data_IF_524436782773
#
_entry.id   IF_524436782773
#
_cell.length_a   1.000
_cell.length_b   1.000
_cell.length_c   1.000
_cell.angle_alpha   90.00
_cell.angle_beta   90.00
_cell.angle_gamma   90.00
#
_symmetry.space_group_name_H-M   'P 1'
#
loop_
_entity.id
_entity.type
_entity.pdbx_description
1 polymer ?
#
# COMPACT_ATOMS: atom_id res chain seq x y z
N UNK A 1 20.32 13.93 26.56
CA UNK A 1 19.24 12.60 27.19
C UNK A 1 18.00 13.13 25.51
N UNK A 2 17.95 11.78 24.96
CA UNK A 2 16.68 11.88 23.84
C UNK A 2 17.05 12.99 22.53
N UNK A 3 17.96 11.94 21.87
CA UNK A 3 18.34 12.32 20.39
C UNK A 3 17.42 11.76 19.03
N UNK A 4 16.34 12.00 19.33
CA UNK A 4 15.14 11.50 17.73
C UNK A 4 15.30 11.39 16.75
N UNK A 5 16.54 11.56 16.30
CA UNK A 5 16.97 11.60 14.87
C UNK A 5 16.99 10.39 13.88
N UNK A 6 15.85 9.56 13.30
CA UNK A 6 15.51 8.81 12.43
C UNK A 6 15.12 9.59 10.99
N UNK A 7 15.16 11.02 10.30
CA UNK A 7 14.43 11.24 9.24
C UNK A 7 15.68 11.15 8.61
N UNK A 8 16.53 10.42 8.19
CA UNK A 8 17.42 10.11 6.69
C UNK A 8 16.05 9.89 5.53
N UNK A 9 15.97 11.32 4.43
CA UNK A 9 16.09 10.68 3.61
C UNK A 9 16.55 9.33 2.27
N UNK A 10 15.50 9.22 1.76
CA UNK A 10 16.54 7.98 0.41
C UNK A 10 16.82 6.55 0.93
N UNK A 11 16.08 6.43 1.31
CA UNK A 11 15.45 4.70 2.05
C UNK A 11 14.85 3.79 0.76
N UNK A 12 15.82 3.81 -0.46
CA UNK A 12 15.44 2.96 -1.58
C UNK A 12 15.43 1.45 -0.66
N UNK A 13 13.98 1.01 -0.94
CA UNK A 13 13.65 -0.36 -0.20
C UNK A 13 13.72 -1.09 -0.99
N UNK A 14 15.21 -1.99 -1.59
CA UNK A 14 15.13 -3.28 -2.01
C UNK A 14 14.23 -4.00 -2.51
N UNK A 15 13.63 -4.30 -3.20
CA UNK A 15 12.61 -5.28 -3.21
C UNK A 15 12.96 -6.65 -3.29
N UNK A 16 14.13 -6.86 -2.95
CA UNK A 16 14.70 -8.81 -3.19
C UNK A 16 15.74 -9.30 -1.73
N UNK A 17 14.86 -8.95 -0.66
CA UNK A 17 15.68 -9.82 0.35
C UNK A 17 16.24 -9.15 1.29
N UNK A 18 15.60 -8.98 2.63
CA UNK A 18 16.75 -8.75 3.91
C UNK A 18 16.67 -7.18 3.58
N UNK A 19 16.38 -6.82 5.09
CA UNK A 19 16.55 -5.52 5.62
C UNK A 19 17.88 -5.78 6.14
N UNK A 20 18.81 -5.74 5.77
CA UNK A 20 19.89 -6.20 6.43
C UNK A 20 21.06 -5.10 7.17
N UNK A 21 20.54 -5.34 8.14
CA UNK A 21 21.17 -3.73 9.59
C UNK A 21 22.21 -4.44 10.12
N UNK A 22 23.51 -4.29 9.62
CA UNK A 22 24.73 -5.11 10.29
C UNK A 22 24.63 -4.88 11.71
N UNK A 23 24.99 -6.38 12.62
CA UNK A 23 25.29 -6.72 13.47
C UNK A 23 24.02 -6.63 14.99
N UNK A 24 23.78 -7.45 15.00
CA UNK A 24 23.05 -8.20 16.28
C UNK A 24 21.44 -7.62 16.05
N UNK A 25 20.86 -8.99 16.89
CA UNK A 25 19.38 -8.70 16.81
C UNK A 25 18.32 -8.61 16.01
N UNK A 26 17.74 -9.16 15.68
CA UNK A 26 16.56 -9.67 14.57
C UNK A 26 16.18 -8.70 13.98
N UNK A 27 16.08 -7.96 13.37
CA UNK A 27 15.30 -6.58 12.82
C UNK A 27 14.10 -6.99 11.66
N UNK A 28 13.25 -7.35 12.49
CA UNK A 28 11.43 -7.50 11.99
C UNK A 28 11.43 -6.29 11.44
N UNK A 29 11.95 -7.09 9.71
CA UNK A 29 10.52 -6.28 8.94
C UNK A 29 9.82 -5.11 9.28
N UNK A 30 10.16 -4.22 9.82
CA UNK A 30 8.68 -3.34 10.36
C UNK A 30 8.07 -3.13 9.21
N UNK A 31 7.00 -3.72 9.26
CA UNK A 31 5.95 -2.36 8.45
C UNK A 31 5.42 -1.60 9.04
N UNK A 32 6.15 -0.34 9.15
CA UNK A 32 5.32 1.09 9.79
C UNK A 32 3.87 0.92 10.02
N UNK A 33 3.07 0.79 9.01
CA UNK A 33 2.16 0.87 8.53
C UNK A 33 0.90 -0.20 9.55
N UNK A 34 1.30 -1.40 10.17
CA UNK A 34 0.87 -2.49 10.89
C UNK A 34 -0.31 -1.70 11.41
N UNK A 35 0.19 -0.53 12.80
CA UNK A 35 -0.62 0.14 13.70
C UNK A 35 -1.81 0.97 12.85
N UNK A 36 -1.53 1.13 11.62
CA UNK A 36 -2.71 1.34 10.78
C UNK A 36 -4.18 0.62 10.40
N UNK A 37 -3.15 -0.74 9.46
CA UNK A 37 -3.76 -1.35 9.76
C UNK A 37 -4.71 -1.95 10.28
N UNK A 38 -4.06 -2.39 11.62
CA UNK A 38 -4.78 -2.67 12.72
C UNK A 38 -6.01 -1.79 13.18
N UNK A 39 -5.65 -0.45 13.56
CA UNK A 39 -6.88 0.42 13.27
C UNK A 39 -7.97 -0.20 12.52
N UNK A 40 -7.48 0.06 11.08
CA UNK A 40 -8.74 0.29 10.35
C UNK A 40 -9.33 -1.14 10.12
N UNK A 41 -8.43 -2.15 10.55
CA UNK A 41 -9.82 -3.10 10.40
C UNK A 41 -10.11 -3.78 11.49
N UNK A 42 -9.69 -3.13 12.84
CA UNK A 42 -10.51 -3.47 13.73
C UNK A 42 -12.19 -3.22 14.01
N UNK A 43 -12.06 -1.68 13.67
CA UNK A 43 -13.19 -0.95 13.31
C UNK A 43 -14.38 -1.51 12.37
N UNK A 44 -13.59 -2.16 10.97
CA UNK A 44 -14.61 -2.66 10.13
C UNK A 44 -15.12 -3.90 10.23
N UNK A 45 -14.40 -4.79 10.96
CA UNK A 45 -14.34 -6.02 12.02
C UNK A 45 -15.55 -6.19 12.68
N UNK A 46 -15.21 -5.17 13.77
CA UNK A 46 -16.24 -5.41 14.69
C UNK A 46 -17.52 -4.98 13.96
N UNK A 47 -18.11 -3.66 13.15
CA UNK A 47 -18.92 -3.61 12.23
C UNK A 47 -19.45 -4.56 11.71
N UNK A 48 -18.94 -5.47 10.97
CA UNK A 48 -19.09 -6.43 9.83
C UNK A 48 -19.57 -7.54 10.88
N UNK A 49 -18.82 -7.66 11.67
CA UNK A 49 -19.10 -8.87 12.90
C UNK A 49 -20.59 -8.27 13.51
N UNK A 50 -20.93 -7.50 14.01
CA UNK A 50 -22.51 -6.68 14.49
C UNK A 50 -23.33 -6.88 13.64
N UNK A 51 -23.44 -6.52 12.48
CA UNK A 51 -24.11 -6.58 11.19
C UNK A 51 -24.91 -7.97 11.02
N UNK A 52 -23.69 -9.01 11.03
CA UNK A 52 -23.89 -10.76 10.99
C UNK A 52 -24.84 -11.13 11.89
N UNK A 53 -24.67 -10.66 12.99
CA UNK A 53 -25.79 -11.24 14.48
C UNK A 53 -26.84 -10.39 14.35
N UNK A 54 -26.64 -9.61 13.79
CA UNK A 54 -28.52 -8.21 14.22
C UNK A 54 -28.83 -8.05 12.29
N UNK A 55 -28.60 -9.46 11.47
CA UNK A 55 -29.09 -8.91 10.12
C UNK A 55 -30.64 -8.51 9.56
N UNK A 56 -31.92 -9.12 10.56
CA UNK A 56 -33.06 -8.59 10.09
C UNK A 56 -33.15 -7.15 10.85
N UNK A 57 -32.58 -6.57 12.34
CA UNK A 57 -32.81 -5.91 12.87
C UNK A 57 -32.13 -4.30 12.08
N UNK A 58 -30.89 -4.71 11.32
CA UNK A 58 -29.61 -4.03 10.17
C UNK A 58 -30.68 -3.66 9.15
N UNK A 59 -31.27 -4.47 8.69
CA UNK A 59 -31.83 -4.42 7.49
C UNK A 59 -33.51 -3.50 7.79
N UNK A 60 -33.93 -3.70 8.80
CA UNK A 60 -35.14 -2.89 8.92
C UNK A 60 -34.68 -0.95 9.05
N UNK A 61 -33.27 -1.17 9.91
CA UNK A 61 -32.90 0.08 10.30
C UNK A 61 -32.30 0.83 9.53
N UNK A 62 -31.82 0.43 8.06
CA UNK A 62 -30.97 0.79 7.03
C UNK A 62 -32.05 0.80 5.81
N UNK A 63 -32.98 0.17 5.93
CA UNK A 63 -34.62 0.05 5.21
C UNK A 63 -33.85 -0.56 3.67
N UNK A 64 -33.00 -1.45 3.59
CA UNK A 64 -32.33 -2.14 2.51
C UNK A 64 -32.55 -3.62 2.94
N UNK A 65 -32.45 -5.15 2.11
CA UNK A 65 -33.26 -5.97 2.17
C UNK A 65 -31.89 -6.75 2.84
N UNK A 66 -32.20 -8.17 3.86
CA UNK A 66 -31.06 -8.83 4.79
C UNK A 66 -30.30 -9.32 3.81
N UNK A 67 -30.19 -9.55 2.21
CA UNK A 67 -28.76 -9.63 1.67
C UNK A 67 -28.14 -8.61 1.53
N UNK A 68 -28.58 -7.29 1.39
CA UNK A 68 -28.07 -6.39 1.11
C UNK A 68 -26.88 -5.74 2.50
N UNK A 69 -27.52 -6.12 3.62
CA UNK A 69 -26.74 -6.02 5.03
C UNK A 69 -26.01 -7.37 4.79
N UNK A 70 -26.21 -8.50 4.58
CA UNK A 70 -24.80 -9.24 4.36
C UNK A 70 -24.17 -9.10 3.42
N UNK A 71 -24.24 -8.62 2.09
CA UNK A 71 -23.37 -8.48 1.38
C UNK A 71 -22.19 -6.75 1.82
N UNK A 72 -22.74 -6.08 2.55
CA UNK A 72 -22.13 -4.93 3.05
C UNK A 72 -21.29 -5.59 4.34
N UNK A 73 -21.83 -6.25 5.07
CA UNK A 73 -21.21 -7.06 6.06
C UNK A 73 -19.76 -7.96 5.54
N UNK A 74 -19.97 -8.47 4.68
CA UNK A 74 -19.19 -9.00 3.94
C UNK A 74 -17.66 -8.26 3.72
N UNK A 75 -18.29 -7.52 2.75
CA UNK A 75 -17.47 -6.34 2.25
C UNK A 75 -16.63 -5.94 3.32
N UNK A 76 -17.02 -5.50 4.26
CA UNK A 76 -16.26 -4.77 5.84
C UNK A 76 -15.56 -5.95 6.18
N UNK A 77 -16.02 -7.13 6.14
CA UNK A 77 -14.77 -8.05 7.09
C UNK A 77 -14.14 -8.75 6.46
N UNK A 78 -13.99 -8.92 5.28
CA UNK A 78 -13.13 -9.80 3.61
C UNK A 78 -12.30 -8.10 3.58
N UNK A 79 -12.58 -7.61 3.60
CA UNK A 79 -12.07 -6.15 2.81
C UNK A 79 -10.87 -5.64 4.08
N UNK A 80 -11.37 -5.60 5.26
CA UNK A 80 -10.54 -5.34 6.63
C UNK A 80 -9.58 -6.35 6.80
N UNK A 81 -10.13 -7.90 6.54
CA UNK A 81 -8.91 -9.10 6.78
C UNK A 81 -8.13 -8.81 5.84
N UNK A 82 -8.37 -8.80 4.77
CA UNK A 82 -7.86 -8.68 3.52
C UNK A 82 -6.53 -7.56 3.84
N UNK A 83 -7.32 -5.81 4.30
CA UNK A 83 -5.83 -5.09 4.67
C UNK A 83 -4.94 -5.50 5.87
N UNK A 84 -5.57 -6.22 6.77
CA UNK A 84 -4.66 -6.85 7.87
C UNK A 84 -3.61 -7.88 7.59
N UNK A 85 -3.93 -8.68 6.54
CA UNK A 85 -3.10 -9.90 6.50
C UNK A 85 -2.13 -9.46 4.96
N UNK A 86 -2.55 -8.63 4.53
CA UNK A 86 -1.59 -8.73 3.17
C UNK A 86 -0.21 -8.22 3.46
N UNK A 87 0.26 -7.67 4.53
CA UNK A 87 2.00 -7.71 4.68
C UNK A 87 2.01 -9.26 4.78
N UNK A 88 1.16 -10.15 5.37
CA UNK A 88 1.92 -11.60 5.33
C UNK A 88 1.43 -12.54 3.99
N UNK A 89 0.87 -11.86 2.84
CA UNK A 89 0.86 -12.57 1.69
C UNK A 89 1.94 -11.94 0.77
N UNK A 90 2.02 -13.16 -0.02
CA UNK A 90 2.62 -13.24 -1.38
C UNK A 90 2.72 -12.00 -2.42
N UNK A 91 1.32 -11.80 -2.18
CA UNK A 91 0.92 -10.43 -3.65
C UNK A 91 0.66 -8.88 -2.65
N UNK A 92 1.52 -8.19 -3.38
CA UNK A 92 1.35 -6.86 -2.77
C UNK A 92 -0.09 -5.86 -3.01
N UNK A 93 -1.02 -6.69 -4.29
CA UNK A 93 -2.53 -5.38 -4.25
C UNK A 93 -3.47 -6.26 -3.01
N UNK A 94 -3.24 -7.05 -2.26
CA UNK A 94 -4.27 -7.43 -1.62
C UNK A 94 -4.88 -6.46 -0.68
N UNK A 95 -3.93 -5.66 0.39
CA UNK A 95 -4.63 -4.10 0.93
C UNK A 95 -5.53 -3.28 0.15
N UNK A 96 -5.06 -3.60 -1.42
CA UNK A 96 -5.67 -2.58 -2.36
C UNK A 96 -6.94 -3.12 -2.79
N UNK A 97 -7.13 -4.63 -3.20
CA UNK A 97 -8.02 -4.95 -3.10
C UNK A 97 -9.29 -4.67 -1.94
N UNK A 98 -8.89 -4.74 -0.38
CA UNK A 98 -9.54 -4.51 0.72
C UNK A 98 -9.60 -3.40 0.80
N UNK A 99 -9.32 -2.43 0.60
CA UNK A 99 -9.83 -1.05 0.55
C UNK A 99 -10.91 -0.86 -0.46
N UNK A 100 -10.39 -1.22 -1.62
CA UNK A 100 -11.67 -1.04 -2.57
C UNK A 100 -12.72 -1.77 -2.46
N UNK A 101 -12.82 -2.82 -1.47
CA UNK A 101 -13.90 -3.45 -0.85
C UNK A 101 -14.98 -2.38 -0.21
N UNK A 102 -13.95 -1.96 1.27
CA UNK A 102 -14.82 -1.16 1.59
C UNK A 102 -15.04 0.17 1.67
N UNK A 103 -14.36 0.91 0.40
CA UNK A 103 -14.54 2.09 -0.18
C UNK A 103 -15.92 2.85 -0.82
N UNK A 104 -16.40 1.44 -1.28
CA UNK A 104 -17.91 2.05 -1.73
C UNK A 104 -18.90 1.94 -0.61
N UNK A 105 -18.60 0.97 0.30
CA UNK A 105 -19.82 0.81 1.89
C UNK A 105 -19.56 2.51 2.66
N UNK A 106 -18.29 3.26 2.72
CA UNK A 106 -17.82 3.97 2.93
C UNK A 106 -18.68 4.99 2.45
N UNK A 107 -18.40 5.54 1.21
CA UNK A 107 -19.28 6.31 0.76
C UNK A 107 -20.53 6.29 0.63
N UNK A 108 -21.54 5.04 0.81
CA UNK A 108 -22.49 4.59 0.88
C UNK A 108 -23.23 5.46 2.42
N UNK A 109 -22.61 4.74 3.51
CA UNK A 109 -22.73 5.14 5.10
C UNK A 109 -22.65 6.65 5.24
N UNK A 110 -21.44 7.14 4.48
CA UNK A 110 -21.63 8.93 4.58
C UNK A 110 -22.81 9.40 3.99
N UNK A 111 -23.23 9.29 2.10
CA UNK A 111 -24.31 10.12 1.54
C UNK A 111 -25.62 9.90 2.23
N UNK A 112 -25.76 8.57 2.83
CA UNK A 112 -26.89 8.09 3.40
C UNK A 112 -27.29 8.29 5.32
N UNK A 113 -26.25 8.44 5.70
CA UNK A 113 -26.75 8.03 7.15
C UNK A 113 -25.67 9.71 8.05
N UNK A 114 -24.69 10.12 7.21
CA UNK A 114 -23.87 10.79 8.03
C UNK A 114 -23.70 12.09 7.42
N UNK A 115 -24.49 12.63 6.21
CA UNK A 115 -24.33 14.07 5.08
C UNK A 115 -25.01 14.65 5.95
N UNK A 116 -24.05 16.09 6.09
CA UNK A 116 -24.58 16.92 5.99
C UNK A 116 -24.08 17.79 7.26
N UNK A 117 -23.60 16.65 8.55
CA UNK A 117 -23.27 17.23 10.07
C UNK A 117 -21.47 16.65 9.75
N UNK A 118 -20.64 17.64 10.25
CA UNK A 118 -19.27 17.59 10.22
C UNK A 118 -18.57 16.11 11.73
N UNK A 119 -19.39 16.96 12.69
CA UNK A 119 -19.06 16.40 14.21
C UNK A 119 -19.44 15.10 14.17
N UNK A 120 -18.75 14.00 14.59
CA UNK A 120 -19.03 12.58 14.81
C UNK A 120 -20.33 12.03 15.97
N UNK A 121 -20.03 13.20 16.87
CA UNK A 121 -21.00 13.35 17.80
C UNK A 121 -22.52 13.16 17.47
N UNK A 122 -23.44 12.12 17.95
CA UNK A 122 -24.77 12.02 17.52
C UNK A 122 -25.89 13.72 18.02
N UNK A 123 -26.46 13.98 17.23
CA UNK A 123 -27.67 15.58 17.25
C UNK A 123 -28.86 14.60 17.55
N UNK A 124 -30.10 15.75 17.22
CA UNK A 124 -31.43 15.62 17.08
C UNK A 124 -31.65 15.21 15.40
N UNK A 125 -30.76 15.74 15.06
CA UNK A 125 -31.01 16.34 12.85
C UNK A 125 -30.18 15.00 12.87
N UNK A 126 -29.01 14.17 13.28
CA UNK A 126 -28.14 13.12 13.06
C UNK A 126 -27.64 12.13 13.99
N UNK A 127 -29.36 11.14 14.36
CA UNK A 127 -28.84 9.90 15.21
C UNK A 127 -27.56 9.36 15.05
N UNK A 128 -27.24 8.84 13.91
CA UNK A 128 -26.03 8.01 13.61
C UNK A 128 -24.83 9.17 13.84
N UNK A 129 -24.84 10.62 14.15
CA UNK A 129 -23.13 11.43 14.01
C UNK A 129 -23.01 11.69 12.97
N UNK A 130 -22.72 12.43 12.88
CA UNK A 130 -21.81 13.08 11.55
C UNK A 130 -20.51 12.31 10.68
N UNK A 131 -19.90 13.13 9.80
CA UNK A 131 -19.25 12.36 8.76
C UNK A 131 -17.73 12.72 8.83
N UNK A 132 -16.98 13.14 10.04
CA UNK A 132 -15.68 13.34 10.34
C UNK A 132 -15.08 11.96 10.50
N UNK A 133 -15.47 10.96 11.12
CA UNK A 133 -14.86 9.59 11.25
C UNK A 133 -15.40 8.70 10.18
N UNK A 134 -15.92 8.94 9.35
CA UNK A 134 -16.30 8.22 8.28
C UNK A 134 -15.53 8.58 7.05
N UNK A 135 -15.26 10.33 7.08
CA UNK A 135 -14.52 10.44 5.83
C UNK A 135 -12.57 10.53 6.54
N UNK A 136 -12.37 10.26 7.57
CA UNK A 136 -10.67 9.15 8.13
C UNK A 136 -11.06 7.90 7.46
N UNK A 137 -11.55 7.27 7.83
CA UNK A 137 -11.78 5.71 7.43
C UNK A 137 -11.61 5.76 6.02
N UNK A 138 -12.83 6.43 5.43
CA UNK A 138 -12.85 5.98 3.77
C UNK A 138 -11.07 6.45 3.25
N UNK A 139 -10.30 7.81 3.92
CA UNK A 139 -9.25 8.43 3.44
C UNK A 139 -8.57 6.94 3.74
N UNK A 140 -8.15 6.30 4.62
CA UNK A 140 -7.53 5.44 5.10
C UNK A 140 -7.60 4.03 4.18
N UNK A 141 -8.73 3.61 3.88
CA UNK A 141 -9.13 2.63 2.75
C UNK A 141 -8.57 3.06 1.39
N UNK A 142 -8.84 4.89 1.14
CA UNK A 142 -8.09 5.04 0.07
C UNK A 142 -6.67 5.12 0.25
N UNK A 143 -5.88 5.71 1.08
CA UNK A 143 -4.47 5.03 1.39
C UNK A 143 -4.03 3.60 1.09
N UNK A 144 -4.35 2.74 1.24
CA UNK A 144 -4.53 1.07 1.49
C UNK A 144 -4.78 0.82 -0.09
N UNK A 145 -5.85 1.80 -0.77
CA UNK A 145 -5.47 1.26 -2.87
C UNK A 145 -4.40 2.16 -3.04
N UNK A 146 -3.94 3.28 -2.82
CA UNK A 146 -3.02 4.15 -3.42
C UNK A 146 -1.76 3.08 -2.87
N UNK A 147 -1.62 2.73 -1.68
CA UNK A 147 -0.34 1.89 -1.46
C UNK A 147 -0.50 0.48 -2.04
N UNK A 148 -0.98 -0.08 -2.28
CA UNK A 148 -1.17 -1.42 -2.69
C UNK A 148 -1.22 -1.52 -4.68
N UNK A 149 -0.85 -0.09 -5.43
CA UNK A 149 -0.96 -0.15 -6.45
C UNK A 149 0.31 -0.22 -7.32
N UNK A 150 1.30 -0.73 -6.56
CA UNK A 150 2.82 -1.06 -6.45
C UNK A 150 2.77 -2.97 -6.83
N UNK A 151 1.49 -3.45 -6.85
CA UNK A 151 1.42 -4.70 -7.61
C UNK A 151 1.45 -5.08 -8.93
N UNK A 152 2.31 -5.05 -9.56
CA UNK A 152 2.79 -5.49 -11.36
C UNK A 152 3.19 -3.91 -11.91
N UNK A 153 3.48 -3.08 -11.35
CA UNK A 153 4.80 -1.68 -12.07
C UNK A 153 5.99 -2.79 -12.15
N UNK A 154 6.73 -3.33 -11.61
CA UNK A 154 7.72 -3.87 -11.81
C UNK A 154 7.97 -5.44 -12.64
N UNK A 155 6.58 -5.93 -12.93
CA UNK A 155 6.08 -6.80 -13.84
C UNK A 155 6.26 -6.94 -14.94
N UNK A 156 5.94 -5.15 -15.58
CA UNK A 156 5.62 -5.60 -17.28
C UNK A 156 6.93 -4.39 -17.26
N UNK A 157 7.89 -3.76 -17.00
CA UNK A 157 9.22 -3.29 -18.00
C UNK A 157 9.79 -4.78 -18.86
N UNK A 158 9.17 -5.38 -19.41
CA UNK A 158 10.08 -5.49 -20.80
C UNK A 158 10.55 -6.85 -20.72
N UNK A 159 10.06 -7.99 -20.86
CA UNK A 159 10.33 -9.77 -20.84
C UNK A 159 10.51 -9.31 -22.33
N UNK A 160 11.30 -8.37 -22.87
CA UNK A 160 11.50 -8.13 -24.60
C UNK A 160 13.38 -8.10 -24.98
N UNK A 161 13.55 -9.02 -25.17
CA UNK A 161 14.84 -9.38 -25.84
C UNK A 161 16.32 -8.88 -24.50
N UNK A 162 16.57 -9.75 -23.79
CA UNK A 162 18.08 -10.09 -23.05
C UNK A 162 18.05 -11.64 -24.60
N UNK A 163 18.69 -11.00 -25.10
CA UNK A 163 19.22 -11.90 -26.25
C UNK A 163 19.95 -13.08 -25.54
N UNK A 164 20.21 -14.07 -25.82
CA UNK A 164 20.40 -15.50 -25.60
C UNK A 164 22.27 -14.94 -26.07
N UNK A 165 22.75 -14.53 -25.31
CA UNK A 165 24.60 -15.58 -24.99
C UNK A 165 25.14 -15.20 -23.67
N UNK A 166 25.44 -16.39 -23.36
CA UNK A 166 26.51 -16.37 -22.02
C UNK A 166 27.21 -15.42 -21.72
N UNK A 167 27.38 -15.21 -20.23
CA UNK A 167 28.29 -15.32 -19.51
C UNK A 167 28.11 -14.90 -18.26
N UNK A 168 28.25 -15.91 -17.45
CA UNK A 168 28.22 -15.62 -15.51
C UNK A 168 29.17 -14.34 -15.39
N UNK A 169 28.31 -13.42 -14.95
CA UNK A 169 28.57 -12.65 -13.90
C UNK A 169 28.06 -11.80 -13.05
N UNK A 170 27.75 -11.57 -11.90
CA UNK A 170 26.65 -11.39 -10.78
C UNK A 170 27.12 -9.77 -10.61
N UNK A 171 26.10 -9.04 -11.12
CA UNK A 171 26.40 -7.59 -10.92
C UNK A 171 24.87 -7.43 -9.62
N UNK A 172 25.23 -7.42 -8.57
CA UNK A 172 24.43 -6.89 -7.76
C UNK A 172 25.63 -6.27 -6.59
N UNK A 173 25.96 -5.27 -6.65
CA UNK A 173 26.47 -4.10 -5.77
C UNK A 173 27.64 -3.42 -6.15
N UNK A 174 27.80 -2.16 -5.99
CA UNK A 174 28.45 -0.88 -6.45
C UNK A 174 29.07 -0.69 -7.72
N UNK A 175 28.00 0.25 -8.11
CA UNK A 175 28.43 1.02 -9.38
C UNK A 175 27.89 1.68 -10.56
N UNK A 176 26.34 2.40 -10.39
CA UNK A 176 25.53 2.33 -11.44
C UNK A 176 25.97 3.49 -12.60
N UNK A 177 27.41 3.78 -12.01
CA UNK A 177 27.84 4.54 -13.19
C UNK A 177 28.10 3.84 -14.86
N UNK A 178 28.23 2.55 -14.78
CA UNK A 178 28.84 1.67 -15.63
C UNK A 178 27.66 0.66 -16.24
N UNK A 179 26.37 1.30 -16.00
CA UNK A 179 25.28 0.48 -16.93
C UNK A 179 24.53 1.42 -17.78
N UNK A 180 24.46 2.84 -17.34
CA UNK A 180 24.24 3.93 -18.60
C UNK A 180 24.99 4.96 -18.80
N UNK A 181 26.12 4.69 -20.16
CA UNK A 181 26.40 5.27 -21.15
C UNK A 181 27.81 5.72 -21.25
N UNK A 182 28.90 4.80 -21.57
CA UNK A 182 30.12 4.64 -22.22
C UNK A 182 30.16 5.05 -23.18
N UNK A 183 29.95 6.18 -23.70
CA UNK A 183 30.36 6.83 -25.03
C UNK A 183 31.55 7.16 -25.24
N UNK A 184 32.60 5.78 -25.23
CA UNK A 184 34.06 6.18 -25.42
C UNK A 184 34.66 6.90 -26.58
N UNK A 185 34.97 8.16 -26.27
CA UNK A 185 36.02 8.51 -27.53
C UNK A 185 36.56 7.75 -28.36
N UNK A 186 36.38 7.44 -29.66
CA UNK A 186 38.25 7.31 -30.28
C UNK A 186 39.33 7.66 -29.93
N UNK A 187 39.98 6.87 -29.11
CA UNK A 187 41.52 7.85 -29.48
C UNK A 187 41.77 7.84 -30.82
N UNK A 188 42.59 9.22 -31.11
CA UNK A 188 43.04 9.72 -32.02
C UNK A 188 44.33 9.76 -31.66
N UNK A 189 44.52 8.58 -32.87
CA UNK A 189 46.73 8.11 -32.39
C UNK A 189 47.75 9.06 -32.65
N UNK A 190 48.45 8.83 -32.12
CA UNK A 190 49.74 10.04 -32.85
C UNK A 190 49.96 10.04 -34.08
N UNK A 191 50.55 11.06 -34.59
CA UNK A 191 51.55 11.01 -35.55
C UNK A 191 52.81 11.49 -35.15
N UNK A 192 53.79 10.91 -34.83
CA UNK A 192 55.23 11.00 -34.73
C UNK A 192 55.84 11.11 -36.08
N UNK A 193 56.28 11.83 -36.60
CA UNK A 193 57.31 12.01 -37.84
C UNK A 193 58.53 12.98 -37.85
N UNK A 194 59.60 12.80 -37.63
CA UNK A 194 60.79 13.25 -38.55
C UNK A 194 61.42 14.05 -39.14
N UNK A 195 62.48 14.74 -37.78
CA UNK A 195 63.15 15.10 -38.76
C UNK A 195 63.57 15.24 -40.23
N UNK A 196 63.88 16.74 -40.51
CA UNK A 196 64.78 17.13 -41.53
C UNK A 196 65.58 18.29 -41.33
N UNK A 197 66.75 18.11 -41.49
CA UNK A 197 68.34 18.85 -41.17
C UNK A 197 68.20 20.52 -41.16
#
# INVERSE_FOLDING_TARGET
MMNSSCYSSSGSCDCKGACSCGGGMMKKCCHPDMLLRVAFASVFLYHGILKLTMLSGMAAGLGIPVWGVAVVAGLEIIGSLLVLLAPFMKHSCMAALGGLMVAPVMLVAIFKYHWGQWNFLPSATHPAGGMEFQVVLLLLALYFIAKGKHCGACRMMKAGSCGSEEKSGSCCGEDQSKCCGGAEKPAMGGMNNGMKK
#
